data_IF_129766428820
#
_entry.id   IF_129766428820
#
_cell.length_a   1.000
_cell.length_b   1.000
_cell.length_c   1.000
_cell.angle_alpha   90.00
_cell.angle_beta   90.00
_cell.angle_gamma   90.00
#
_symmetry.space_group_name_H-M   'P 1'
#
loop_
_entity.id
_entity.type
_entity.pdbx_description
1 polymer ?
#
# COMPACT_ATOMS: atom_id res chain seq x y z
N UNK A 1 -34.54 4.63 -14.58
CA UNK A 1 -33.45 3.69 -14.15
C UNK A 1 -32.15 4.40 -13.81
N UNK A 2 -32.01 4.90 -12.69
CA UNK A 2 -31.23 5.48 -11.85
C UNK A 2 -30.06 4.55 -11.46
N UNK A 3 -28.93 4.49 -12.47
CA UNK A 3 -28.03 4.11 -12.15
C UNK A 3 -26.87 4.76 -11.34
N UNK A 4 -27.58 4.67 -9.78
CA UNK A 4 -26.72 5.08 -8.91
C UNK A 4 -25.69 4.50 -8.12
N UNK A 5 -24.24 4.57 -8.93
CA UNK A 5 -23.26 4.17 -8.78
C UNK A 5 -22.57 4.68 -7.60
N UNK A 6 -23.41 3.79 -6.24
CA UNK A 6 -23.00 4.42 -4.92
C UNK A 6 -21.52 4.36 -4.73
N UNK A 7 -21.00 5.87 -4.45
CA UNK A 7 -19.10 5.77 -4.29
C UNK A 7 -18.79 5.58 -2.58
N UNK A 8 -19.95 4.90 -2.54
CA UNK A 8 -19.40 4.57 -0.80
C UNK A 8 -18.55 3.02 -1.04
N UNK A 9 -18.86 2.53 -2.43
CA UNK A 9 -18.22 1.24 -2.64
C UNK A 9 -16.70 1.18 -2.57
N UNK A 10 -15.88 2.47 -3.42
CA UNK A 10 -14.53 2.45 -3.34
C UNK A 10 -13.76 3.36 -2.27
N UNK A 11 -14.38 4.22 -1.70
CA UNK A 11 -13.85 4.87 -0.74
C UNK A 11 -13.73 3.78 0.75
N UNK A 12 -14.50 2.72 1.21
CA UNK A 12 -14.37 2.15 1.63
C UNK A 12 -13.39 0.73 1.51
N UNK A 13 -13.60 0.30 0.32
CA UNK A 13 -12.77 -0.88 0.20
C UNK A 13 -11.08 -1.09 0.15
N UNK A 14 -10.58 0.37 0.00
CA UNK A 14 -8.98 0.49 0.22
C UNK A 14 -8.63 0.18 1.27
N UNK A 15 -9.23 1.05 2.80
CA UNK A 15 -8.59 0.66 4.28
C UNK A 15 -9.05 -1.15 3.98
N UNK A 16 -10.07 -1.52 3.86
CA UNK A 16 -10.33 -3.09 3.90
C UNK A 16 -9.34 -4.21 3.68
N UNK A 17 -8.53 -3.43 1.97
CA UNK A 17 -7.81 -4.39 1.48
C UNK A 17 -6.24 -4.43 2.44
N UNK A 18 -6.29 -3.27 2.95
CA UNK A 18 -4.88 -3.15 4.18
C UNK A 18 -4.88 -3.99 5.10
N UNK A 19 -5.94 -4.58 5.72
CA UNK A 19 -5.93 -5.18 6.63
C UNK A 19 -5.38 -6.94 6.38
N UNK A 20 -5.99 -7.43 5.26
CA UNK A 20 -5.27 -8.02 4.73
C UNK A 20 -3.93 -8.66 4.34
N UNK A 21 -3.13 -6.99 4.49
CA UNK A 21 -1.17 -7.02 3.89
C UNK A 21 -0.45 -7.53 5.10
N UNK A 22 -1.08 -7.53 6.19
CA UNK A 22 -0.32 -7.84 7.90
C UNK A 22 -0.36 -9.66 8.04
N UNK A 23 -1.32 -9.88 7.84
CA UNK A 23 -1.26 -11.48 7.99
C UNK A 23 -0.80 -12.49 7.26
N UNK A 24 0.11 -13.22 7.86
CA UNK A 24 1.11 -14.18 7.29
C UNK A 24 0.19 -15.17 6.42
N UNK A 25 -1.00 -15.63 6.63
CA UNK A 25 -1.66 -16.56 5.69
C UNK A 25 -1.54 -15.62 4.50
N UNK A 26 -1.75 -14.34 4.18
CA UNK A 26 -2.17 -14.22 2.98
C UNK A 26 -0.69 -13.68 1.85
N UNK A 27 0.18 -13.89 2.85
CA UNK A 27 1.50 -13.85 1.79
C UNK A 27 1.85 -14.33 0.40
N UNK A 28 1.04 -15.42 0.10
CA UNK A 28 0.89 -15.68 -1.70
C UNK A 28 0.19 -14.71 -2.16
N UNK A 29 -1.23 -14.35 -1.87
CA UNK A 29 -1.87 -13.16 -2.47
C UNK A 29 -1.36 -11.71 -2.33
N UNK A 30 -0.26 -11.54 -1.23
CA UNK A 30 0.40 -10.00 -0.99
C UNK A 30 0.63 -9.73 -2.41
N UNK A 31 1.24 -10.25 -3.56
CA UNK A 31 1.34 -9.70 -4.92
C UNK A 31 0.24 -8.83 -5.39
N UNK A 32 -0.90 -10.05 -5.99
CA UNK A 32 -2.34 -9.55 -6.13
C UNK A 32 -2.86 -7.45 -5.86
N UNK A 33 -2.67 -8.57 -4.11
CA UNK A 33 -3.24 -7.19 -3.22
C UNK A 33 -2.44 -5.71 -2.81
N UNK A 34 -1.02 -6.21 -3.36
CA UNK A 34 0.09 -4.66 -3.44
C UNK A 34 -0.14 -4.22 -4.70
N UNK A 35 -0.70 -4.90 -5.77
CA UNK A 35 -1.24 -4.12 -7.30
C UNK A 35 -2.44 -3.64 -7.35
N UNK A 36 -3.60 -4.59 -6.76
CA UNK A 36 -4.58 -3.69 -6.63
C UNK A 36 -4.80 -2.20 -5.68
N UNK A 37 -3.45 -2.60 -4.32
CA UNK A 37 -3.82 -1.28 -3.90
C UNK A 37 -2.89 -0.33 -4.62
N UNK A 38 -1.74 -0.84 -5.67
CA UNK A 38 -1.20 0.42 -6.24
C UNK A 38 -2.33 0.78 -7.05
N UNK A 39 -2.74 0.51 -7.89
CA UNK A 39 -3.91 0.98 -8.57
C UNK A 39 -4.92 2.01 -7.91
N UNK A 40 -5.60 0.78 -6.56
CA UNK A 40 -6.74 2.06 -6.21
C UNK A 40 -5.87 3.32 -5.41
N UNK A 41 -4.91 3.56 -5.24
CA UNK A 41 -3.84 4.72 -4.54
C UNK A 41 -3.90 5.88 -6.21
N UNK A 42 -3.28 5.19 -6.77
CA UNK A 42 -2.74 5.92 -7.88
C UNK A 42 -3.97 6.62 -8.07
N UNK A 43 -5.20 5.88 -8.60
CA UNK A 43 -6.88 6.92 -8.79
C UNK A 43 -7.29 7.94 -7.79
N UNK A 44 -6.90 7.49 -6.71
CA UNK A 44 -6.97 8.52 -5.51
C UNK A 44 -6.66 10.03 -5.26
N UNK A 45 -4.97 9.93 -5.87
CA UNK A 45 -4.00 10.68 -6.21
C UNK A 45 -4.69 11.37 -7.52
N UNK A 46 -4.84 10.93 -8.62
CA UNK A 46 -5.54 11.52 -9.66
C UNK A 46 -6.77 12.63 -9.61
N UNK A 47 -7.88 11.89 -8.28
CA UNK A 47 -9.00 12.54 -8.44
C UNK A 47 -8.44 13.72 -6.76
N UNK A 48 -7.26 14.14 -6.74
CA UNK A 48 -6.79 14.74 -6.03
C UNK A 48 -6.84 15.26 -4.34
N UNK A 49 -7.61 13.65 -3.57
CA UNK A 49 -7.15 13.07 -2.54
C UNK A 49 -5.75 12.87 -1.65
N UNK A 50 -4.89 13.59 -2.00
CA UNK A 50 -3.66 13.51 -1.62
C UNK A 50 -2.78 13.66 -0.17
N UNK A 51 -3.83 14.49 0.82
CA UNK A 51 -3.56 14.51 2.02
C UNK A 51 -3.73 13.43 3.33
N UNK A 52 -4.65 13.04 2.83
CA UNK A 52 -4.35 11.30 3.93
C UNK A 52 -5.37 10.33 2.65
N UNK A 53 -4.59 9.54 2.26
CA UNK A 53 -5.25 8.33 1.49
C UNK A 53 -6.13 7.89 2.25
N UNK A 54 -5.49 7.28 3.72
CA UNK A 54 -5.78 6.58 4.85
C UNK A 54 -5.71 7.08 5.62
N UNK A 55 -7.70 7.22 6.04
CA UNK A 55 -7.96 7.70 7.84
C UNK A 55 -8.26 6.90 8.61
N UNK A 56 -6.82 6.50 9.44
CA UNK A 56 -7.16 5.45 10.53
C UNK A 56 -7.82 5.50 11.87
N UNK A 57 -8.50 6.36 11.82
CA UNK A 57 -9.12 6.96 13.02
C UNK A 57 -10.60 6.29 12.91
N UNK A 58 -10.76 5.88 11.32
CA UNK A 58 -12.57 6.21 11.02
C UNK A 58 -12.40 3.89 11.41
N UNK A 59 -11.37 3.52 11.37
CA UNK A 59 -11.12 1.96 11.09
C UNK A 59 -10.75 1.40 12.07
N UNK A 60 -11.07 0.82 13.26
CA UNK A 60 -10.66 0.25 14.36
C UNK A 60 -9.82 -1.53 13.60
N UNK A 61 -10.52 -1.36 12.28
CA UNK A 61 -9.98 -2.96 12.30
C UNK A 61 -8.18 -2.73 11.59
N UNK A 62 -7.76 -1.30 10.83
CA UNK A 62 -7.10 -1.65 10.19
C UNK A 62 -5.80 -1.53 11.24
N UNK A 63 -4.56 -2.24 10.45
CA UNK A 63 -3.44 -2.41 10.54
C UNK A 63 -2.75 -0.85 10.96
N UNK A 64 -1.90 -0.58 12.28
CA UNK A 64 -0.85 0.56 12.36
C UNK A 64 -0.07 0.89 11.21
N UNK A 65 0.08 2.19 11.03
CA UNK A 65 0.84 2.46 9.80
C UNK A 65 2.40 1.55 9.71
N UNK A 66 2.93 1.93 11.00
CA UNK A 66 4.14 1.14 11.17
C UNK A 66 3.62 -0.46 11.27
N UNK A 67 2.63 -1.01 11.43
CA UNK A 67 2.80 -2.52 11.35
C UNK A 67 2.47 -2.80 9.75
N UNK A 68 1.87 -2.53 9.20
CA UNK A 68 2.08 -2.19 7.60
C UNK A 68 3.50 -1.96 6.64
N UNK A 69 4.11 -0.72 7.29
CA UNK A 69 5.47 -0.69 6.91
C UNK A 69 6.03 -1.48 7.20
N UNK A 70 6.59 -2.25 8.25
CA UNK A 70 7.47 -3.49 8.63
C UNK A 70 6.92 -3.99 8.08
N UNK A 71 5.87 -4.77 7.75
CA UNK A 71 5.24 -5.55 7.35
C UNK A 71 5.58 -5.75 5.05
N UNK A 72 5.67 -4.62 5.10
CA UNK A 72 6.08 -4.74 3.69
C UNK A 72 7.39 -4.03 2.97
N UNK A 73 7.98 -4.31 4.41
CA UNK A 73 9.97 -4.05 3.95
C UNK A 73 9.87 -5.62 4.48
N UNK A 74 9.48 -6.34 5.25
CA UNK A 74 10.20 -7.62 5.67
C UNK A 74 9.53 -8.03 4.63
N UNK A 75 8.54 -8.40 3.97
CA UNK A 75 8.15 -8.81 2.30
C UNK A 75 8.80 -8.27 0.85
N UNK A 76 9.29 -7.26 1.05
CA UNK A 76 10.15 -6.40 0.43
C UNK A 76 11.67 -6.78 0.45
N UNK A 77 11.90 -7.22 1.63
CA UNK A 77 13.81 -8.33 1.65
C UNK A 77 13.48 -9.33 1.78
N UNK A 78 12.12 -10.39 1.60
CA UNK A 78 12.38 -12.02 1.77
C UNK A 78 12.76 -12.24 0.19
N UNK A 79 14.05 -12.95 -0.10
CA UNK A 79 14.45 -13.49 -0.79
C UNK A 79 13.71 -14.03 -1.76
N UNK A 80 12.41 -14.20 -2.18
CA UNK A 80 11.75 -14.48 -3.29
C UNK A 80 12.34 -13.70 -4.73
N UNK A 81 13.17 -13.46 -4.89
CA UNK A 81 14.45 -12.57 -5.71
C UNK A 81 14.01 -13.28 -7.36
N UNK A 82 12.35 -13.86 -7.31
CA UNK A 82 12.15 -15.02 -8.69
C UNK A 82 10.77 -14.42 -9.00
N UNK A 83 10.22 -13.71 -8.67
CA UNK A 83 8.34 -13.46 -8.47
C UNK A 83 8.14 -12.00 -8.41
N UNK A 84 9.03 -11.15 -8.01
CA UNK A 84 8.70 -9.63 -8.54
C UNK A 84 7.66 -9.47 -6.95
N UNK A 85 7.81 -10.39 -6.21
CA UNK A 85 6.95 -10.10 -4.98
C UNK A 85 7.45 -8.87 -4.01
N UNK A 86 8.59 -8.60 -3.96
CA UNK A 86 9.26 -7.67 -3.44
C UNK A 86 9.54 -6.15 -3.90
N UNK A 87 9.16 -6.39 -4.83
CA UNK A 87 9.07 -4.70 -5.70
C UNK A 87 7.33 -4.44 -5.98
N UNK A 88 6.43 -5.54 -5.93
CA UNK A 88 5.14 -4.77 -5.56
C UNK A 88 5.23 -4.39 -4.19
N UNK A 89 5.65 -4.86 -3.31
CA UNK A 89 5.51 -4.46 -2.02
C UNK A 89 6.12 -2.84 -1.47
N UNK A 90 7.55 -3.06 -1.79
CA UNK A 90 7.96 -1.43 -1.66
C UNK A 90 7.46 -0.98 -2.66
N UNK A 91 6.79 -0.93 -3.75
CA UNK A 91 5.85 0.14 -5.07
C UNK A 91 4.71 0.64 -3.98
N UNK A 92 4.36 -0.41 -3.51
CA UNK A 92 3.29 0.00 -2.56
C UNK A 92 3.54 0.91 -1.22
N UNK A 93 4.74 0.21 -0.78
CA UNK A 93 5.29 1.16 0.59
C UNK A 93 5.78 2.93 0.20
N UNK A 94 6.01 2.51 -1.43
CA UNK A 94 6.64 4.19 -1.85
C UNK A 94 5.03 5.09 -1.85
N UNK A 95 3.84 4.47 -1.99
CA UNK A 95 2.56 5.34 -2.34
C UNK A 95 2.24 5.26 -1.07
N UNK A 96 2.44 4.61 0.07
CA UNK A 96 1.81 4.56 1.51
C UNK A 96 2.83 5.64 1.98
N UNK A 97 4.12 5.49 1.79
CA UNK A 97 4.78 6.84 2.36
C UNK A 97 4.35 8.14 3.33
N UNK A 98 3.30 9.00 2.82
CA UNK A 98 2.71 9.69 3.40
C UNK A 98 1.66 10.00 4.48
N UNK A 99 0.54 8.56 4.76
CA UNK A 99 0.02 7.83 5.80
C UNK A 99 0.96 7.29 6.64
N UNK A 100 2.02 7.30 6.76
CA UNK A 100 2.99 6.60 7.76
C UNK A 100 3.50 7.85 8.61
N UNK A 101 4.36 8.51 8.18
CA UNK A 101 4.75 10.25 8.78
C UNK A 101 5.35 10.87 8.05
N UNK A 102 4.95 12.21 8.27
CA UNK A 102 5.40 13.22 7.21
C UNK A 102 7.10 13.40 7.06
N UNK A 103 7.98 12.90 8.37
CA UNK A 103 9.30 12.80 8.34
C UNK A 103 9.79 11.92 8.10
N UNK A 104 9.11 10.52 7.97
CA UNK A 104 9.57 9.11 6.60
C UNK A 104 9.24 9.41 4.90
N UNK A 105 8.10 10.61 4.67
CA UNK A 105 8.29 10.72 3.37
C UNK A 105 9.50 11.75 2.44
N UNK A 106 10.27 12.20 3.09
CA UNK A 106 11.03 12.93 2.83
C UNK A 106 12.11 11.43 2.54
N UNK A 107 12.51 11.00 4.08
CA UNK A 107 13.76 9.61 3.57
C UNK A 107 12.96 8.83 2.98
N UNK A 108 12.08 8.35 2.59
CA UNK A 108 11.12 6.82 1.81
C UNK A 108 10.88 7.29 0.24
N UNK A 109 10.91 8.12 -0.04
CA UNK A 109 10.94 9.00 -1.32
C UNK A 109 12.29 8.96 -2.21
N UNK A 110 13.03 9.20 -1.50
CA UNK A 110 14.50 8.96 -1.86
C UNK A 110 15.24 7.40 -1.57
N UNK A 111 15.04 6.61 -0.26
CA UNK A 111 15.14 5.26 -0.18
C UNK A 111 14.58 4.21 -1.54
N UNK A 112 12.93 4.48 -1.22
CA UNK A 112 12.37 3.32 -1.70
C UNK A 112 12.87 2.80 -3.30
N UNK A 113 12.88 4.03 -4.29
CA UNK A 113 13.37 3.74 -5.38
C UNK A 113 14.51 2.93 -5.63
N UNK A 114 15.70 3.49 -5.10
CA UNK A 114 16.58 2.85 -5.32
C UNK A 114 16.69 1.62 -4.82
N UNK A 115 16.15 1.01 -4.09
CA UNK A 115 15.90 -0.33 -3.46
C UNK A 115 14.72 -1.27 -4.43
N UNK A 116 13.95 -0.43 -4.95
CA UNK A 116 13.28 -1.34 -6.11
C UNK A 116 14.09 -1.84 -7.35
N UNK A 117 14.71 -0.38 -7.90
CA UNK A 117 15.93 -0.61 -8.66
C UNK A 117 16.70 -1.50 -8.23
N UNK A 118 17.30 -1.33 -7.38
CA UNK A 118 18.09 -2.62 -7.07
C UNK A 118 17.94 -4.18 -7.18
N UNK A 119 16.37 -4.11 -7.06
CA UNK A 119 15.84 -5.44 -6.90
C UNK A 119 15.02 -6.06 -7.92
N UNK A 120 15.15 -5.08 -9.11
CA UNK A 120 14.68 -5.38 -10.74
C UNK A 120 15.92 -5.27 -11.51
N UNK A 121 17.36 -4.86 -10.98
CA UNK A 121 18.56 -4.96 -11.55
C UNK A 121 19.10 -6.55 -11.43
#
# INVERSE_FOLDING_TARGET
LVSATVPFSRQVLWPYLLEFVTPIQFTNALTPLCKSLMFLAMKKQEEGENASLIRYDLNANLPSPYALTTRLLVSGQSSAFRNGRGTAALRLLHVLRCNVHPALDQLWSKKVPLLVEYLEG
#
